data_IF_924552046379
#
_entry.id   IF_924552046379
#
_cell.length_a   1.000
_cell.length_b   1.000
_cell.length_c   1.000
_cell.angle_alpha   90.00
_cell.angle_beta   90.00
_cell.angle_gamma   90.00
#
_symmetry.space_group_name_H-M   'P 1'
#
loop_
_entity.id
_entity.type
_entity.pdbx_description
1 polymer ?
#
# COMPACT_ATOMS: atom_id res chain seq x y z
N UNK A 1 -5.04 -11.37 21.67
CA UNK A 1 -5.20 -9.96 20.90
C UNK A 1 -4.59 -8.94 21.23
N UNK A 2 -3.21 -8.81 20.10
CA UNK A 2 -2.73 -7.68 20.84
C UNK A 2 -3.12 -6.25 21.03
N UNK A 3 -3.13 -5.72 22.40
CA UNK A 3 -3.35 -4.52 22.81
C UNK A 3 -2.87 -2.50 21.32
N UNK A 4 -2.35 -3.36 20.59
CA UNK A 4 -1.67 -2.34 19.17
C UNK A 4 -1.98 -2.53 17.85
N UNK A 5 -2.83 -1.09 17.95
CA UNK A 5 -4.48 -1.06 16.99
C UNK A 5 -3.09 -0.91 15.46
N UNK A 6 -3.90 -1.43 14.66
CA UNK A 6 -3.29 -1.70 13.13
C UNK A 6 -4.16 -0.26 12.42
N UNK A 7 -2.94 0.19 11.45
CA UNK A 7 -3.12 1.03 10.64
C UNK A 7 -3.07 0.52 9.10
N UNK A 8 -4.31 0.72 8.74
CA UNK A 8 -4.26 0.77 7.40
C UNK A 8 -3.69 1.59 6.04
N UNK A 9 -2.62 1.83 5.64
CA UNK A 9 -2.22 3.01 4.69
C UNK A 9 -2.49 2.32 3.15
N UNK A 10 -3.09 3.49 2.66
CA UNK A 10 -3.86 3.73 1.07
C UNK A 10 -2.28 3.78 0.14
N UNK A 11 -2.60 3.63 -0.82
CA UNK A 11 -1.28 3.88 -1.79
C UNK A 11 -1.60 5.25 -2.29
N UNK A 12 -1.00 5.41 -3.82
CA UNK A 12 -0.89 6.98 -4.21
C UNK A 12 -2.43 7.42 -4.78
N UNK A 13 -3.07 6.89 -5.33
CA UNK A 13 -4.20 7.15 -5.54
C UNK A 13 -5.56 7.39 -5.16
N UNK A 14 -5.86 6.91 -4.04
CA UNK A 14 -7.42 7.13 -3.15
C UNK A 14 -8.48 7.60 -3.74
N UNK A 15 -9.17 6.11 -4.80
CA UNK A 15 -10.06 6.64 -5.61
C UNK A 15 -11.53 7.00 -4.93
N UNK A 16 -12.15 6.67 -3.27
CA UNK A 16 -12.81 6.35 -2.62
C UNK A 16 -13.69 7.40 -2.24
N UNK A 17 -12.68 8.67 -1.74
CA UNK A 17 -12.81 10.17 -1.63
C UNK A 17 -13.17 11.76 -2.39
N UNK A 18 -13.02 10.80 -3.85
CA UNK A 18 -13.37 12.18 -4.65
C UNK A 18 -15.02 12.08 -4.34
N UNK A 19 -15.80 10.81 -4.76
CA UNK A 19 -16.99 10.78 -4.50
C UNK A 19 -18.05 10.83 -3.33
N UNK A 20 -17.19 10.59 -2.28
CA UNK A 20 -17.66 10.64 -0.84
C UNK A 20 -17.72 12.05 0.30
N UNK A 21 -16.91 13.48 -0.44
CA UNK A 21 -16.85 13.93 0.44
C UNK A 21 -18.52 14.84 1.26
N UNK A 22 -19.64 14.60 0.66
CA UNK A 22 -20.98 15.04 1.00
C UNK A 22 -21.54 14.53 1.93
N UNK A 23 -21.27 13.37 1.97
CA UNK A 23 -21.72 12.27 3.03
C UNK A 23 -21.01 11.20 3.92
N UNK A 24 -19.85 11.63 3.90
CA UNK A 24 -19.31 10.47 4.53
C UNK A 24 -19.06 10.56 6.04
N UNK A 25 -19.55 10.88 6.81
CA UNK A 25 -19.64 11.08 8.42
C UNK A 25 -20.68 10.27 8.87
N UNK A 26 -21.95 9.80 7.65
CA UNK A 26 -23.01 9.21 8.18
C UNK A 26 -23.08 7.42 7.95
N UNK A 27 -22.48 6.83 7.44
CA UNK A 27 -21.81 5.85 6.45
C UNK A 27 -20.97 4.91 7.19
N UNK A 28 -21.76 3.87 8.41
CA UNK A 28 -20.22 2.67 8.81
C UNK A 28 -19.91 2.06 7.76
N UNK A 29 -20.64 2.00 6.46
CA UNK A 29 -19.91 1.16 5.68
C UNK A 29 -18.74 1.19 4.77
N UNK A 30 -18.03 1.22 4.84
CA UNK A 30 -16.51 1.19 4.08
C UNK A 30 -16.91 0.06 2.77
N UNK A 31 -17.40 -0.05 2.30
CA UNK A 31 -17.88 -0.73 0.91
C UNK A 31 -17.43 -0.10 -0.14
N UNK A 32 -17.15 1.15 -0.27
CA UNK A 32 -16.90 1.93 -1.22
C UNK A 32 -15.11 2.44 -0.79
N UNK A 33 -14.84 1.94 -0.04
CA UNK A 33 -13.39 2.97 1.12
C UNK A 33 -12.07 2.20 -0.06
N UNK A 34 -10.97 2.68 -0.09
CA UNK A 34 -10.19 2.29 -0.41
C UNK A 34 -9.67 0.45 -0.23
N UNK A 35 -9.85 0.71 0.77
CA UNK A 35 -9.67 -1.04 1.68
C UNK A 35 -11.33 -1.40 1.33
N UNK A 36 -11.84 -2.03 0.26
CA UNK A 36 -13.59 -2.24 0.20
C UNK A 36 -14.00 -3.24 1.44
N UNK A 37 -14.75 -2.94 2.35
CA UNK A 37 -15.26 -4.08 3.60
C UNK A 37 -13.82 -4.71 4.23
N UNK A 38 -12.78 -4.15 4.47
CA UNK A 38 -11.47 -4.76 5.11
C UNK A 38 -11.71 -4.38 6.37
N UNK A 39 -11.64 -2.79 6.68
CA UNK A 39 -11.61 -2.73 8.21
C UNK A 39 -13.00 -2.79 8.45
N UNK A 40 -14.16 -2.84 8.10
CA UNK A 40 -14.96 -3.16 9.01
C UNK A 40 -15.25 -4.58 9.59
N UNK A 41 -14.62 -5.65 8.55
CA UNK A 41 -14.30 -6.92 8.80
C UNK A 41 -13.30 -7.13 9.97
N UNK A 42 -12.61 -6.88 10.21
CA UNK A 42 -11.25 -6.70 11.06
C UNK A 42 -11.59 -6.26 12.36
N UNK A 43 -12.50 -4.97 12.54
CA UNK A 43 -13.49 -4.71 13.44
C UNK A 43 -14.08 -5.68 14.34
N UNK A 44 -14.73 -5.99 13.21
CA UNK A 44 -16.14 -7.47 13.70
C UNK A 44 -14.89 -8.66 14.20
N UNK A 45 -13.99 -8.65 13.94
CA UNK A 45 -12.94 -9.78 14.60
C UNK A 45 -11.95 -9.19 16.06
N UNK A 46 -12.45 -8.24 16.03
CA UNK A 46 -11.84 -7.40 17.83
C UNK A 46 -10.72 -6.72 17.47
N UNK A 47 -10.43 -6.29 15.93
CA UNK A 47 -8.76 -5.74 15.98
C UNK A 47 -9.67 -4.22 16.24
N UNK A 48 -8.76 -3.24 16.59
CA UNK A 48 -8.43 -1.94 16.71
C UNK A 48 -7.66 -1.06 15.27
N UNK A 49 -8.93 -0.58 14.62
CA UNK A 49 -8.26 -0.32 12.62
C UNK A 49 -8.33 1.00 12.86
N UNK A 50 -7.67 1.56 12.06
CA UNK A 50 -6.98 3.03 11.98
C UNK A 50 -7.23 3.56 10.76
N UNK A 51 -7.04 4.13 9.85
CA UNK A 51 -7.12 4.44 8.22
C UNK A 51 -6.76 6.01 8.20
N UNK A 52 -5.68 6.24 8.65
CA UNK A 52 -5.71 7.75 8.23
C UNK A 52 -5.62 7.84 6.64
N UNK A 53 -5.53 9.09 6.37
CA UNK A 53 -5.57 10.00 5.08
C UNK A 53 -4.60 10.36 4.67
N UNK A 54 -3.73 10.23 3.53
CA UNK A 54 -2.61 10.70 2.86
C UNK A 54 -2.76 11.74 1.69
N UNK A 55 -1.57 12.87 0.98
CA UNK A 55 -1.80 13.35 -0.05
C UNK A 55 -2.13 12.40 -1.42
N UNK A 56 -3.08 12.82 -2.06
CA UNK A 56 -3.31 12.04 -3.23
C UNK A 56 -2.37 12.60 -4.52
N UNK A 57 -1.54 11.65 -4.94
CA UNK A 57 -0.66 11.56 -6.15
C UNK A 57 0.92 12.33 -5.35
N UNK A 58 0.71 13.07 -4.06
CA UNK A 58 2.11 13.66 -3.25
C UNK A 58 3.52 12.46 -3.81
N UNK A 59 4.27 13.79 -3.09
CA UNK A 59 5.68 13.09 -3.06
C UNK A 59 5.57 11.76 -1.69
N UNK A 60 6.78 11.07 -1.70
CA UNK A 60 6.78 10.17 -0.83
C UNK A 60 7.11 11.32 0.30
N UNK A 61 8.11 11.82 0.70
CA UNK A 61 8.26 12.90 2.06
C UNK A 61 7.11 13.54 2.58
N UNK A 62 5.70 13.81 1.33
CA UNK A 62 5.22 14.85 1.91
C UNK A 62 3.45 13.44 2.54
N UNK A 63 3.50 12.51 1.63
CA UNK A 63 2.86 11.37 2.24
C UNK A 63 2.98 11.13 3.62
N UNK A 64 4.33 10.67 3.73
CA UNK A 64 4.88 9.99 5.09
C UNK A 64 4.68 11.40 6.12
N UNK A 65 4.87 12.63 6.00
CA UNK A 65 4.44 13.38 6.62
C UNK A 65 3.13 13.89 7.11
N UNK A 66 1.90 13.54 6.12
CA UNK A 66 0.73 13.48 6.38
C UNK A 66 1.01 12.16 7.14
N UNK A 67 1.04 11.10 6.98
CA UNK A 67 0.74 10.43 8.03
C UNK A 67 1.32 10.12 9.30
N UNK A 68 2.77 10.48 9.36
CA UNK A 68 3.23 11.27 11.18
C UNK A 68 1.98 12.05 11.58
N UNK A 69 1.52 12.88 11.02
CA UNK A 69 0.45 13.98 11.54
C UNK A 69 -0.58 13.43 11.78
N UNK A 70 -1.32 12.55 11.05
CA UNK A 70 -2.54 11.72 11.25
C UNK A 70 -2.43 10.46 12.18
N UNK A 71 -1.41 10.05 12.27
CA UNK A 71 -0.89 9.16 13.76
C UNK A 71 -0.68 9.87 14.78
N UNK A 72 0.04 10.71 14.91
CA UNK A 72 0.03 11.72 16.19
C UNK A 72 -1.22 12.53 16.55
N UNK A 73 -1.75 12.63 15.81
CA UNK A 73 -3.67 13.07 16.52
C UNK A 73 -4.34 11.77 16.85
N UNK A 74 -4.20 10.29 16.12
CA UNK A 74 -4.92 9.40 16.67
C UNK A 74 -4.79 8.71 17.84
N UNK A 75 -3.30 9.02 18.02
CA UNK A 75 -2.44 8.51 18.93
C UNK A 75 -1.97 9.19 20.22
N UNK A 76 -2.55 10.41 20.21
CA UNK A 76 -2.12 11.29 20.99
C UNK A 76 -0.64 11.46 21.55
N UNK A 77 0.17 11.74 20.55
CA UNK A 77 1.50 11.88 20.14
C UNK A 77 2.25 10.82 20.75
N UNK A 78 2.01 9.76 20.55
CA UNK A 78 2.56 8.46 20.61
C UNK A 78 2.50 8.04 22.07
N UNK A 79 1.26 8.54 23.13
CA UNK A 79 1.24 8.14 24.37
C UNK A 79 0.41 7.27 24.27
N UNK A 80 -1.08 7.27 23.71
CA UNK A 80 -2.36 6.32 24.15
C UNK A 80 -1.94 4.82 23.89
N UNK A 81 -0.76 4.94 22.65
CA UNK A 81 -0.14 3.29 22.43
C UNK A 81 0.90 2.87 22.29
N UNK A 82 1.48 1.98 23.19
CA UNK A 82 2.98 1.18 22.94
C UNK A 82 3.63 1.10 22.19
N UNK A 83 2.83 0.49 20.75
CA UNK A 83 3.18 0.75 19.32
C UNK A 83 2.30 0.66 18.66
N UNK A 84 2.34 0.45 17.43
CA UNK A 84 1.66 0.26 16.19
C UNK A 84 1.80 -0.99 15.39
N UNK A 85 1.21 -1.65 14.47
CA UNK A 85 1.23 -2.26 13.38
C UNK A 85 0.60 -1.65 12.08
N UNK A 86 1.34 -2.22 11.23
CA UNK A 86 1.32 -1.06 10.07
C UNK A 86 0.81 -2.39 8.65
N UNK A 87 -0.62 -2.17 8.15
CA UNK A 87 -1.22 -3.01 7.22
C UNK A 87 -0.33 -1.75 5.79
N UNK A 88 0.21 -1.71 4.63
CA UNK A 88 0.17 -0.63 3.99
C UNK A 88 -0.20 -1.59 2.69
N UNK A 89 -0.77 -0.95 1.73
CA UNK A 89 -0.62 -0.94 0.35
C UNK A 89 0.10 -0.69 -0.90
N UNK A 90 0.75 -1.24 -1.88
CA UNK A 90 1.36 -0.25 -2.81
C UNK A 90 2.27 0.76 -2.35
N UNK A 91 2.06 1.99 -2.92
CA UNK A 91 3.06 3.25 -2.43
C UNK A 91 2.85 3.35 -0.52
N UNK A 92 2.03 3.19 -0.07
CA UNK A 92 1.69 3.24 1.12
C UNK A 92 2.54 2.11 1.89
N UNK A 93 2.93 1.52 1.95
CA UNK A 93 4.41 0.50 2.42
C UNK A 93 5.71 1.42 2.28
N UNK A 94 5.76 2.31 1.25
CA UNK A 94 6.67 3.25 0.92
C UNK A 94 7.08 4.14 2.12
N UNK A 95 5.45 4.75 2.20
CA UNK A 95 4.98 5.89 3.16
C UNK A 95 5.38 5.48 4.50
N UNK A 96 5.23 4.34 5.00
CA UNK A 96 5.32 3.70 5.97
C UNK A 96 6.72 3.99 6.79
N UNK A 97 7.39 2.82 5.49
CA UNK A 97 9.07 2.89 5.45
C UNK A 97 10.35 4.04 5.66
N UNK A 98 9.54 5.23 4.94
CA UNK A 98 10.23 6.09 5.06
C UNK A 98 9.92 7.12 6.27
N UNK A 99 8.69 7.49 6.64
CA UNK A 99 8.31 7.71 7.97
C UNK A 99 9.14 7.59 9.22
N UNK A 100 8.29 5.86 9.20
CA UNK A 100 9.28 5.47 10.35
C UNK A 100 11.24 5.90 10.36
N UNK A 101 11.88 5.69 9.05
CA UNK A 101 12.82 6.10 9.08
C UNK A 101 13.27 8.24 9.71
N UNK A 102 12.79 8.23 8.66
CA UNK A 102 12.60 10.23 8.99
C UNK A 102 12.38 10.59 9.97
N UNK A 103 11.54 9.91 11.13
CA UNK A 103 10.93 10.76 12.29
C UNK A 103 11.67 9.68 13.39
N UNK A 104 12.35 8.64 13.39
CA UNK A 104 12.97 7.98 14.13
C UNK A 104 12.10 7.23 14.61
N UNK A 105 10.68 6.38 14.29
CA UNK A 105 9.54 5.80 14.70
C UNK A 105 10.07 4.68 15.12
N UNK A 106 10.91 4.12 15.25
CA UNK A 106 11.59 2.09 15.18
C UNK A 106 10.93 1.68 16.78
N UNK A 107 11.04 2.11 17.51
CA UNK A 107 10.36 1.65 18.80
C UNK A 107 9.34 2.06 19.04
N UNK A 108 8.19 2.28 18.12
CA UNK A 108 6.84 2.89 18.18
C UNK A 108 6.01 1.77 17.02
N UNK A 109 7.05 1.25 16.02
CA UNK A 109 7.05 0.17 15.27
C UNK A 109 6.34 -1.14 15.83
N UNK A 110 5.66 -1.78 15.74
CA UNK A 110 5.93 -3.41 16.38
C UNK A 110 5.70 -4.69 14.85
N UNK A 111 5.13 -4.43 14.05
CA UNK A 111 5.04 -4.79 12.64
C UNK A 111 4.55 -4.04 11.32
N UNK A 112 5.59 -4.36 10.28
CA UNK A 112 5.04 -3.57 8.87
C UNK A 112 4.70 -4.74 8.10
N UNK A 113 3.30 -4.70 7.34
CA UNK A 113 2.96 -5.89 6.53
C UNK A 113 3.06 -4.78 5.22
N UNK A 114 3.79 -5.27 4.59
CA UNK A 114 3.14 -4.55 3.14
C UNK A 114 2.63 -5.20 1.95
N UNK A 115 1.59 -4.61 0.96
CA UNK A 115 1.02 -5.50 0.12
C UNK A 115 1.60 -5.12 -1.03
N UNK A 116 1.63 -5.38 -2.43
CA UNK A 116 2.12 -5.55 -3.72
C UNK A 116 2.78 -3.64 -3.86
N UNK A 117 3.69 -3.52 -2.35
CA UNK A 117 4.23 -2.46 -2.21
C UNK A 117 5.67 -2.65 -3.69
N UNK A 118 5.64 -1.16 -4.45
CA UNK A 118 6.70 -1.48 -5.23
C UNK A 118 8.44 -1.22 -4.65
N UNK A 119 8.85 -2.20 -4.11
CA UNK A 119 9.80 -1.56 -3.08
C UNK A 119 11.17 -1.39 -3.81
N UNK A 120 11.42 -1.67 -4.93
CA UNK A 120 12.11 -1.60 -6.18
C UNK A 120 12.10 -0.75 -7.01
N UNK A 121 10.76 -0.20 -6.74
CA UNK A 121 10.23 0.53 -7.83
C UNK A 121 9.45 -0.26 -9.39
N UNK A 122 8.64 0.67 -10.22
CA UNK A 122 8.09 -0.08 -11.33
C UNK A 122 8.42 0.66 -12.30
N UNK A 123 8.96 -0.67 -13.95
CA UNK A 123 9.62 0.23 -14.99
C UNK A 123 8.28 0.91 -15.60
N UNK A 124 7.19 0.57 -15.01
CA UNK A 124 6.14 1.70 -15.92
C UNK A 124 6.22 3.16 -15.08
N UNK A 125 7.00 3.41 -14.01
CA UNK A 125 6.95 4.92 -13.81
C UNK A 125 8.27 5.32 -14.85
N UNK A 126 8.99 4.27 -14.48
CA UNK A 126 10.47 5.02 -15.27
C UNK A 126 10.25 4.98 -16.91
N UNK A 127 8.82 4.23 -17.99
CA UNK A 127 8.53 4.38 -18.99
C UNK A 127 7.50 5.59 -19.08
N UNK A 128 7.02 6.03 -18.18
CA UNK A 128 5.80 7.50 -18.24
C UNK A 128 6.36 8.32 -17.99
N UNK A 129 7.28 8.82 -17.05
CA UNK A 129 8.45 9.51 -16.91
C UNK A 129 9.01 10.38 -18.29
N UNK A 130 9.60 9.10 -18.56
CA UNK A 130 10.11 9.29 -20.23
C UNK A 130 9.25 9.87 -21.02
N UNK A 131 8.25 9.45 -21.07
CA UNK A 131 7.11 9.65 -22.40
C UNK A 131 6.21 11.50 -21.80
N UNK A 132 5.78 11.31 -20.71
CA UNK A 132 4.93 12.42 -20.27
C UNK A 132 5.42 13.66 -19.16
N UNK A 133 7.18 13.64 -19.17
CA UNK A 133 7.09 14.68 -18.54
C UNK A 133 6.73 16.06 -18.45
N UNK A 134 6.65 16.52 -19.81
CA UNK A 134 5.82 17.75 -20.00
C UNK A 134 4.75 18.17 -19.74
N UNK A 135 3.64 16.77 -19.50
CA UNK A 135 2.54 16.84 -18.77
C UNK A 135 2.80 16.82 -16.95
N UNK A 136 3.04 15.78 -16.72
CA UNK A 136 3.50 16.04 -15.40
C UNK A 136 3.68 17.51 -14.68
N UNK A 137 4.76 18.21 -15.54
CA UNK A 137 4.92 19.32 -15.17
C UNK A 137 4.18 20.64 -15.41
N UNK A 138 3.37 20.15 -15.99
CA UNK A 138 1.77 20.76 -16.47
C UNK A 138 0.81 20.84 -15.26
N UNK A 139 0.61 19.56 -15.12
CA UNK A 139 -0.33 19.19 -13.79
C UNK A 139 0.19 19.66 -12.20
N UNK A 140 1.25 19.72 -12.67
CA UNK A 140 1.94 20.22 -11.15
C UNK A 140 1.56 21.69 -10.71
N UNK A 141 1.92 22.21 -11.95
CA UNK A 141 1.63 24.17 -12.34
C UNK A 141 -0.09 23.87 -11.93
N UNK A 142 -0.96 23.14 -12.41
CA UNK A 142 -2.42 23.60 -12.08
C UNK A 142 -2.95 22.71 -10.63
N UNK A 143 -2.39 22.32 -9.77
CA UNK A 143 -1.95 22.00 -8.64
C UNK A 143 -2.42 20.41 -7.92
N UNK A 144 -2.31 19.54 -8.96
CA UNK A 144 -2.59 18.25 -9.26
C UNK A 144 -0.60 17.55 -8.96
N UNK A 145 -0.46 17.09 -7.56
CA UNK A 145 0.88 16.69 -7.46
C UNK A 145 0.56 14.92 -8.08
N UNK A 146 1.49 15.22 -9.01
CA UNK A 146 2.05 13.93 -9.59
C UNK A 146 3.43 13.65 -9.16
N UNK A 147 4.03 14.14 -8.46
CA UNK A 147 5.91 14.03 -8.06
C UNK A 147 5.83 12.66 -7.09
N UNK A 148 4.73 12.27 -6.98
CA UNK A 148 5.11 10.51 -6.34
C UNK A 148 5.52 9.69 -7.19
N UNK A 149 4.67 9.90 -8.73
CA UNK A 149 5.04 8.93 -9.70
C UNK A 149 6.56 9.01 -9.71
N UNK A 150 7.65 10.07 -9.77
CA UNK A 150 8.39 9.93 -9.65
C UNK A 150 9.29 9.38 -8.58
N UNK A 151 9.06 9.01 -7.37
CA UNK A 151 9.49 8.47 -6.30
C UNK A 151 9.10 6.77 -6.03
N UNK A 152 8.27 6.32 -7.41
CA UNK A 152 8.33 5.03 -7.78
C UNK A 152 9.03 4.38 -9.27
N UNK A 153 10.23 5.24 -9.29
CA UNK A 153 11.20 4.61 -10.35
C UNK A 153 12.15 4.33 -9.70
N UNK A 154 12.56 3.36 -10.39
CA UNK A 154 13.71 1.70 -10.25
C UNK A 154 14.97 2.94 -9.50
N UNK A 155 15.39 3.55 -10.42
CA UNK A 155 16.54 4.35 -9.95
C UNK A 155 16.30 5.35 -8.43
N UNK A 156 14.89 5.81 -8.18
CA UNK A 156 14.99 6.18 -6.51
C UNK A 156 14.81 5.29 -5.77
N UNK A 157 13.96 4.42 -6.45
CA UNK A 157 14.06 3.56 -4.83
C UNK A 157 15.36 2.78 -4.66
N UNK A 158 16.05 2.43 -5.52
CA UNK A 158 17.51 1.81 -5.13
C UNK A 158 18.00 2.83 -4.68
N UNK A 159 17.88 4.14 -4.91
CA UNK A 159 19.22 4.75 -3.81
C UNK A 159 18.17 5.31 -2.32
N UNK A 160 16.89 5.48 -2.76
CA UNK A 160 16.06 5.26 -1.20
C UNK A 160 16.45 3.80 -0.37
N UNK A 161 16.28 2.51 -1.33
CA UNK A 161 16.75 1.53 -0.12
C UNK A 161 17.97 1.38 0.29
N UNK A 162 19.19 2.14 -0.04
CA UNK A 162 20.60 1.66 0.59
C UNK A 162 20.54 2.77 1.70
N UNK A 163 19.58 3.81 2.08
CA UNK A 163 19.57 4.26 3.03
C UNK A 163 18.84 3.70 3.78
N UNK A 164 17.56 3.53 3.65
CA UNK A 164 16.23 3.04 4.46
C UNK A 164 16.60 1.67 5.06
N UNK A 165 17.48 0.67 3.71
CA UNK A 165 17.39 -0.69 4.00
C UNK A 165 18.43 -0.91 5.49
N UNK A 166 19.65 -0.01 5.21
CA UNK A 166 20.44 -0.05 5.96
C UNK A 166 20.01 0.02 7.76
N UNK A 167 19.35 1.23 7.74
CA UNK A 167 18.92 1.61 9.09
C UNK A 167 17.67 0.17 9.80
N UNK A 168 16.54 0.01 8.50
CA UNK A 168 16.04 -1.37 8.52
C UNK A 168 16.40 -2.25 9.37
N UNK A 169 17.90 -3.04 8.65
CA UNK A 169 18.62 -4.15 9.20
C UNK A 169 19.45 -3.92 10.56
N UNK A 170 19.73 -2.50 10.90
CA UNK A 170 20.50 -2.21 11.77
C UNK A 170 19.19 -2.17 12.92
N UNK A 171 18.50 -1.59 12.85
CA UNK A 171 17.06 -1.64 14.49
C UNK A 171 16.34 -2.48 14.15
N UNK A 172 16.35 -3.78 13.49
CA UNK A 172 15.76 -4.80 13.07
C UNK A 172 14.39 -4.61 13.30
N UNK A 173 13.90 -3.79 12.37
CA UNK A 173 12.33 -3.29 11.80
C UNK A 173 11.90 -4.94 11.37
N UNK A 174 10.53 -5.12 12.23
CA UNK A 174 9.78 -6.14 11.62
C UNK A 174 8.55 -6.32 10.61
N UNK A 175 9.80 -5.96 9.01
CA UNK A 175 8.91 -5.47 7.69
C UNK A 175 8.36 -7.18 7.32
N UNK A 176 7.31 -7.46 7.09
CA UNK A 176 6.78 -8.73 6.15
C UNK A 176 6.23 -8.16 4.71
N UNK A 177 6.60 -8.64 3.56
CA UNK A 177 6.48 -8.37 2.21
C UNK A 177 5.02 -9.50 1.33
N UNK A 178 4.03 -9.13 1.45
CA UNK A 178 3.06 -9.71 0.04
C UNK A 178 3.34 -9.40 -0.96
N UNK A 179 3.57 -10.13 -1.50
CA UNK A 179 3.58 -10.57 -3.39
C UNK A 179 2.03 -10.24 -4.25
N UNK A 180 1.87 -9.60 -4.34
CA UNK A 180 0.48 -9.94 -5.75
C UNK A 180 1.23 -10.53 -6.85
N UNK A 181 0.26 -11.90 -7.85
CA UNK A 181 0.64 -11.97 -8.76
C UNK A 181 -0.82 -12.73 -9.47
N UNK A 182 -0.77 -12.38 -10.59
CA UNK A 182 -2.14 -13.05 -11.11
C UNK A 182 -2.19 -13.44 -12.85
N UNK A 183 -2.92 -14.32 -13.19
CA UNK A 183 -3.25 -14.16 -14.64
C UNK A 183 -3.71 -13.17 -15.35
N UNK A 184 -2.85 -12.99 -16.70
CA UNK A 184 -3.65 -11.96 -17.53
C UNK A 184 -5.00 -11.84 -17.65
N UNK A 185 -5.79 -12.86 -17.67
CA UNK A 185 -7.00 -12.96 -17.77
C UNK A 185 -8.00 -12.61 -16.41
N UNK A 186 -7.15 -12.98 -15.23
CA UNK A 186 -7.75 -12.73 -14.13
C UNK A 186 -7.40 -11.19 -13.60
N UNK A 187 -6.38 -10.48 -13.91
CA UNK A 187 -5.93 -9.25 -14.13
C UNK A 187 -7.39 -7.95 -14.43
N UNK A 188 -7.52 -7.49 -13.60
CA UNK A 188 -8.33 -6.09 -13.92
C UNK A 188 -8.28 -5.55 -15.36
N UNK A 189 -9.03 -4.88 -16.08
CA UNK A 189 -9.14 -5.38 -17.25
C UNK A 189 -8.63 -3.79 -17.79
N UNK A 190 -8.30 -3.09 -16.77
CA UNK A 190 -7.33 -1.44 -16.65
C UNK A 190 -6.10 -2.03 -16.73
N UNK A 191 -5.64 -2.76 -16.57
CA UNK A 191 -4.09 -2.86 -15.54
C UNK A 191 -3.44 -4.56 -16.94
N UNK A 192 -4.35 -4.57 -17.68
CA UNK A 192 -3.86 -5.42 -18.62
C UNK A 192 -2.80 -5.20 -19.72
N UNK A 193 -3.45 -4.14 -20.18
CA UNK A 193 -2.14 -3.06 -20.90
C UNK A 193 -0.71 -3.20 -20.04
N UNK A 194 -0.93 -2.82 -19.20
CA UNK A 194 0.69 -2.29 -17.65
C UNK A 194 1.50 -3.73 -17.52
N UNK A 195 0.63 -4.53 -17.24
CA UNK A 195 0.76 -6.13 -16.99
C UNK A 195 1.45 -6.76 -18.67
N UNK A 196 0.89 -6.54 -19.46
CA UNK A 196 2.21 -6.99 -20.48
C UNK A 196 3.51 -6.72 -20.82
N UNK A 197 3.59 -4.83 -20.11
CA UNK A 197 4.67 -4.22 -20.05
C UNK A 197 5.64 -4.90 -19.03
N UNK A 198 5.02 -4.78 -17.81
CA UNK A 198 5.94 -5.75 -17.06
C UNK A 198 5.72 -6.95 -17.09
N UNK A 199 5.26 -8.17 -17.58
CA UNK A 199 5.67 -9.34 -17.94
C UNK A 199 6.59 -9.11 -18.66
N UNK A 200 7.09 -8.63 -19.69
CA UNK A 200 7.90 -9.10 -21.06
C UNK A 200 9.48 -7.81 -20.47
N UNK A 201 8.76 -6.90 -19.08
CA UNK A 201 10.45 -6.18 -18.48
C UNK A 201 11.68 -6.93 -17.32
N UNK A 202 10.54 -7.78 -16.93
CA UNK A 202 10.30 -7.86 -15.07
C UNK A 202 9.81 -9.39 -14.40
N UNK A 203 8.83 -9.92 -15.58
CA UNK A 203 8.02 -11.30 -15.04
C UNK A 203 6.50 -11.00 -14.65
N UNK A 204 6.54 -12.51 -13.34
CA UNK A 204 5.00 -11.73 -12.69
C UNK A 204 4.87 -10.90 -11.72
N UNK A 205 3.81 -10.41 -12.44
CA UNK A 205 3.15 -9.14 -11.87
C UNK A 205 2.10 -9.20 -11.12
N UNK A 206 0.86 -7.79 -10.62
CA UNK A 206 0.01 -7.95 -10.19
C UNK A 206 -0.94 -7.00 -11.25
N UNK A 207 -0.72 -6.60 -12.31
CA UNK A 207 -0.86 -5.18 -13.26
C UNK A 207 -0.12 -4.24 -13.05
N UNK A 208 0.64 -4.18 -11.89
CA UNK A 208 1.46 -2.82 -11.67
C UNK A 208 2.58 -2.60 -11.17
N UNK A 209 2.75 -3.96 -10.39
CA UNK A 209 3.80 -3.64 -9.62
C UNK A 209 4.35 -5.30 -9.69
N UNK A 210 5.78 -5.67 -10.14
CA UNK A 210 6.43 -6.91 -10.63
C UNK A 210 6.75 -7.78 -9.13
N UNK A 211 6.65 -8.83 -9.26
CA UNK A 211 6.81 -9.46 -7.94
C UNK A 211 8.33 -9.58 -7.30
N UNK A 212 9.23 -9.45 -8.25
CA UNK A 212 10.49 -8.96 -8.11
C UNK A 212 10.65 -7.50 -7.69
N UNK A 213 9.88 -6.66 -7.73
CA UNK A 213 9.51 -5.60 -7.07
C UNK A 213 8.69 -5.19 -5.49
N UNK A 214 7.97 -5.99 -5.48
CA UNK A 214 6.82 -6.41 -4.05
C UNK A 214 8.10 -7.42 -3.32
N UNK A 215 8.62 -8.23 -3.76
CA UNK A 215 9.37 -9.00 -2.87
C UNK A 215 10.86 -8.10 -2.28
N UNK A 216 11.06 -7.43 -1.48
CA UNK A 216 11.80 -6.20 -0.82
C UNK A 216 13.18 -6.81 -0.88
N UNK A 217 13.23 -8.34 -0.36
CA UNK A 217 14.30 -8.83 0.07
C UNK A 217 13.84 -10.30 0.86
N UNK A 218 14.40 -11.36 0.08
CA UNK A 218 13.75 -12.49 0.96
C UNK A 218 13.75 -12.71 2.28
N UNK A 219 14.21 -12.32 2.95
CA UNK A 219 14.03 -12.03 4.67
C UNK A 219 13.18 -11.42 4.83
N UNK A 220 12.51 -10.73 4.18
CA UNK A 220 11.04 -9.79 4.77
C UNK A 220 10.24 -10.48 4.18
N UNK A 221 10.23 -11.48 2.94
CA UNK A 221 9.14 -12.23 2.40
C UNK A 221 8.35 -13.17 3.17
N UNK A 222 7.20 -13.23 3.36
CA UNK A 222 5.97 -13.76 4.07
C UNK A 222 5.60 -14.59 2.45
N UNK A 223 4.71 -14.17 1.74
CA UNK A 223 4.13 -14.81 1.45
C UNK A 223 3.63 -14.16 -0.42
N UNK A 224 3.05 -14.99 -1.15
CA UNK A 224 2.32 -14.55 -2.74
C UNK A 224 0.88 -14.44 -2.39
N UNK A 225 0.28 -13.38 -2.77
CA UNK A 225 -1.07 -13.66 -3.06
C UNK A 225 -1.39 -13.88 -4.10
N UNK A 226 -2.34 -14.52 -4.83
CA UNK A 226 -3.03 -14.54 -6.06
C UNK A 226 -4.15 -13.60 -6.19
N UNK A 227 -3.50 -12.74 -6.33
CA UNK A 227 -4.35 -11.27 -6.36
C UNK A 227 -4.08 -9.79 -6.98
N UNK A 228 -4.66 -9.63 -8.66
CA UNK A 228 -3.83 -8.23 -9.45
C UNK A 228 -3.91 -7.09 -7.88
N UNK A 229 -3.70 -5.54 -8.32
CA UNK A 229 -3.32 -4.82 -7.66
C UNK A 229 -4.67 -4.06 -6.83
N UNK A 230 -5.73 -4.05 -7.81
CA UNK A 230 -7.02 -3.79 -7.21
C UNK A 230 -7.62 -4.95 -6.36
N UNK A 231 -7.22 -5.91 -6.66
CA UNK A 231 -7.96 -7.62 -6.16
C UNK A 231 -7.66 -7.17 -5.14
N UNK A 232 -6.04 -6.61 -4.34
CA UNK A 232 -5.29 -6.45 -3.23
C UNK A 232 -6.37 -5.75 -1.92
N UNK A 233 -6.55 -5.11 -2.45
CA UNK A 233 -7.50 -4.11 -1.73
C UNK A 233 -9.06 -4.52 -1.38
N UNK A 234 -9.74 -5.51 -2.15
CA UNK A 234 -10.74 -6.08 -1.99
C UNK A 234 -11.90 -5.60 -3.30
N UNK A 235 -11.26 -4.87 -4.22
CA UNK A 235 -12.14 -4.09 -5.57
C UNK A 235 -11.66 -5.45 -6.91
N UNK A 236 -13.19 -6.11 -6.63
CA UNK A 236 -13.41 -7.05 -7.69
C UNK A 236 -13.94 -6.25 -9.66
N UNK A 237 -13.69 -7.17 -10.11
CA UNK A 237 -14.01 -6.96 -11.68
C UNK A 237 -14.34 -8.03 -12.20
N UNK A 238 -15.63 -7.70 -13.00
CA UNK A 238 -16.45 -8.88 -13.61
C UNK A 238 -15.80 -9.98 -14.70
N UNK A 239 -14.69 -9.23 -14.81
CA UNK A 239 -13.67 -10.01 -15.88
C UNK A 239 -13.26 -11.20 -14.90
N UNK A 240 -12.76 -11.21 -13.43
CA UNK A 240 -12.41 -12.34 -13.19
C UNK A 240 -13.01 -13.46 -13.12
N UNK A 241 -12.91 -14.64 -12.66
CA UNK A 241 -13.18 -16.01 -13.03
C UNK A 241 -14.18 -16.33 -11.40
N UNK A 242 -13.56 -15.80 -10.37
CA UNK A 242 -14.02 -16.04 -8.85
C UNK A 242 -15.03 -14.70 -9.37
N UNK A 243 -15.92 -15.86 -8.63
CA UNK A 243 -17.46 -15.10 -8.13
C UNK A 243 -17.40 -13.91 -6.95
N UNK A 244 -18.19 -12.99 -7.00
CA UNK A 244 -18.18 -12.00 -6.02
C UNK A 244 -18.19 -12.39 -5.10
N UNK A 245 -18.79 -12.57 -4.48
CA UNK A 245 -18.95 -13.09 -2.94
C UNK A 245 -17.95 -13.94 -2.18
N UNK A 246 -17.81 -15.15 -3.34
CA UNK A 246 -16.21 -16.04 -3.02
C UNK A 246 -15.04 -14.89 -2.85
N UNK A 247 -14.82 -13.93 -3.89
CA UNK A 247 -13.68 -13.36 -4.19
C UNK A 247 -13.83 -12.21 -2.68
N UNK A 248 -14.39 -11.84 -2.20
CA UNK A 248 -14.69 -10.86 -0.73
C UNK A 248 -14.36 -12.07 0.30
N UNK A 249 -14.78 -13.32 0.54
CA UNK A 249 -14.61 -13.56 1.80
C UNK A 249 -12.88 -14.59 1.54
N UNK A 250 -12.33 -14.83 0.21
CA UNK A 250 -11.35 -14.98 -0.27
C UNK A 250 -9.95 -13.87 0.56
N UNK A 251 -10.13 -12.47 -0.30
CA UNK A 251 -9.46 -11.45 0.57
C UNK A 251 -9.51 -11.45 2.01
N UNK A 252 -10.60 -11.34 2.80
CA UNK A 252 -10.91 -10.72 3.58
C UNK A 252 -10.04 -12.17 4.59
N UNK A 253 -9.86 -13.25 4.31
CA UNK A 253 -9.57 -14.77 4.71
C UNK A 253 -8.32 -13.89 4.55
N UNK A 254 -7.43 -13.80 3.29
CA UNK A 254 -6.02 -13.53 3.73
C UNK A 254 -5.97 -12.69 4.61
N UNK A 255 -6.34 -11.14 4.38
CA UNK A 255 -6.00 -10.39 5.74
C UNK A 255 -6.18 -10.77 6.89
N UNK A 256 -7.06 -11.65 7.38
CA UNK A 256 -7.01 -12.16 8.54
C UNK A 256 -6.12 -13.10 9.39
N UNK A 257 -5.65 -14.10 8.08
CA UNK A 257 -4.66 -14.79 7.96
C UNK A 257 -3.56 -14.37 8.51
N UNK A 258 -2.97 -13.23 7.51
CA UNK A 258 -1.83 -12.43 7.75
C UNK A 258 -1.42 -11.84 8.86
N UNK A 259 -2.69 -10.88 9.29
CA UNK A 259 -2.25 -10.24 10.54
C UNK A 259 -2.84 -11.48 12.10
N UNK A 260 -3.19 -12.37 11.61
CA UNK A 260 -3.20 -13.38 12.65
C UNK A 260 -1.90 -14.73 12.91
N UNK A 261 -1.14 -14.11 11.87
CA UNK A 261 0.10 -15.10 12.21
C UNK A 261 1.09 -14.01 12.26
N UNK A 262 1.64 -12.90 12.09
CA UNK A 262 2.03 -11.63 11.98
C UNK A 262 1.77 -10.52 13.03
N UNK A 263 0.90 -10.66 13.88
CA UNK A 263 0.62 -9.98 14.87
C UNK A 263 -0.06 -10.91 16.46
N UNK A 264 -0.48 -11.44 15.29
CA UNK A 264 -1.57 -12.47 16.81
C UNK A 264 -0.95 -12.84 18.18
#
# INVERSE_FOLDING_TARGET
MGDNPIVLCHGICPFDRLYLKPFGRLVRSDRLSYFKGIKSFLEGKGYKIFSPWVSWGGSLERRAMDLFYEIKGFSDDFCKFKKLNFVAHSMGGLDVRYMIYRFDLYEKVEHVITIGTPHHGTSLADIRILRFKRLIDLCLKIGLDLRGFFDLTTSRMRELNQVLGREEKRRDLKLWTIAGLQSYNNTFFLFRGSYRVLEALEGENDGLVSVRSAVYDEGYFYRYWDLDHLNQIGWWDPSEEMGREEFYEYVKGLYLEAIGDIVG
#
